data_IF_048239999257
#
_entry.id   IF_048239999257
#
_cell.length_a   1.000
_cell.length_b   1.000
_cell.length_c   1.000
_cell.angle_alpha   90.00
_cell.angle_beta   90.00
_cell.angle_gamma   90.00
#
_symmetry.space_group_name_H-M   'P 1'
#
loop_
_entity.id
_entity.type
_entity.pdbx_description
1 polymer ?
#
# COMPACT_ATOMS: atom_id res chain seq x y z
N UNK A 1 -3.17 5.39 -16.16
CA UNK A 1 -2.77 5.36 -14.76
C UNK A 1 -3.53 4.14 -14.30
N UNK A 2 -2.80 3.23 -13.09
CA UNK A 2 -3.07 2.57 -12.52
C UNK A 2 -2.48 2.79 -11.07
N UNK A 3 -2.93 3.10 -9.84
CA UNK A 3 -3.15 4.35 -8.78
C UNK A 3 -2.79 2.95 -7.99
N UNK A 4 -2.17 2.83 -6.64
CA UNK A 4 -2.37 2.37 -5.76
C UNK A 4 -1.90 3.23 -4.47
N UNK A 5 -2.43 2.25 -3.21
CA UNK A 5 -1.81 3.18 -1.87
C UNK A 5 -1.85 1.90 -0.62
N UNK A 6 -1.37 2.21 0.58
CA UNK A 6 -1.69 1.47 1.59
C UNK A 6 -1.55 -0.06 1.79
N UNK A 7 -0.31 -0.30 0.33
CA UNK A 7 0.51 -1.63 0.74
C UNK A 7 0.65 -2.10 2.25
N UNK A 8 1.53 -0.95 3.26
CA UNK A 8 1.53 -1.32 4.41
C UNK A 8 0.23 -1.88 4.97
N UNK A 9 -0.38 -1.35 5.34
CA UNK A 9 -2.14 -1.49 5.81
C UNK A 9 -2.47 -3.21 4.90
N UNK A 10 -2.18 -3.13 4.02
CA UNK A 10 -2.48 -4.09 3.38
C UNK A 10 -1.84 -5.26 3.66
N UNK A 11 -0.71 -5.39 4.11
CA UNK A 11 -0.07 -6.48 4.41
C UNK A 11 -0.63 -6.69 5.97
N UNK A 12 -0.54 -5.53 6.86
CA UNK A 12 -1.17 -6.16 7.86
C UNK A 12 -2.44 -6.35 8.35
N UNK A 13 -3.73 -6.19 7.47
CA UNK A 13 -4.80 -6.68 7.70
C UNK A 13 -4.81 -8.07 6.71
N UNK A 14 -3.63 -8.37 5.91
CA UNK A 14 -3.72 -9.64 5.79
C UNK A 14 -2.83 -11.08 6.24
N UNK A 15 -1.85 -10.29 7.40
CA UNK A 15 -0.83 -11.18 8.03
C UNK A 15 -0.62 -11.13 8.98
N UNK A 16 -1.07 -9.76 10.20
CA UNK A 16 -1.70 -9.48 11.32
C UNK A 16 -0.43 -9.55 12.10
N UNK A 17 0.71 -10.27 12.31
CA UNK A 17 1.34 -10.88 13.40
C UNK A 17 2.55 -10.02 13.54
N UNK A 18 3.08 -9.70 12.37
CA UNK A 18 4.41 -9.05 12.58
C UNK A 18 4.73 -7.97 11.42
N UNK A 19 5.07 -7.09 11.83
CA UNK A 19 5.76 -5.44 10.97
C UNK A 19 6.04 -5.80 10.08
N UNK A 20 5.80 -5.43 9.08
CA UNK A 20 6.35 -5.54 7.24
C UNK A 20 7.61 -5.57 7.55
N UNK A 21 8.76 -4.75 7.76
CA UNK A 21 9.87 -4.12 8.11
C UNK A 21 10.64 -4.97 8.68
N UNK A 22 10.35 -6.14 10.03
CA UNK A 22 10.75 -6.65 10.71
C UNK A 22 10.31 -8.20 10.16
N UNK A 23 9.97 -8.29 9.12
CA UNK A 23 9.94 -9.62 8.46
C UNK A 23 10.23 -9.37 6.64
N UNK A 24 11.04 -9.99 6.23
CA UNK A 24 11.81 -10.26 4.96
C UNK A 24 10.44 -10.98 4.12
N UNK A 25 10.13 -12.16 5.08
CA UNK A 25 8.64 -12.45 4.40
C UNK A 25 7.70 -11.82 3.66
N UNK A 26 7.28 -10.35 4.46
CA UNK A 26 6.38 -9.33 4.54
C UNK A 26 6.50 -8.62 3.78
N UNK A 27 7.71 -8.56 3.62
CA UNK A 27 8.10 -7.35 2.35
C UNK A 27 8.32 -8.13 1.56
N UNK A 28 8.54 -9.47 0.96
CA UNK A 28 8.39 -10.19 -0.25
C UNK A 28 7.36 -10.22 -0.69
N UNK A 29 5.96 -9.89 0.23
CA UNK A 29 4.49 -10.02 -0.34
C UNK A 29 4.05 -8.78 -1.02
N UNK A 30 4.43 -7.77 0.06
CA UNK A 30 4.42 -6.55 -0.54
C UNK A 30 5.15 -5.92 -1.97
N UNK A 31 5.90 -6.78 -1.73
CA UNK A 31 6.66 -6.15 -3.89
C UNK A 31 6.14 -7.47 -4.15
N UNK A 32 5.74 -8.23 -4.34
CA UNK A 32 5.12 -8.81 -5.30
C UNK A 32 3.82 -8.63 -5.66
N UNK A 33 2.90 -7.92 -4.77
CA UNK A 33 1.64 -6.83 -5.06
C UNK A 33 2.02 -5.97 -6.07
N UNK A 34 3.00 -5.20 -5.98
CA UNK A 34 3.80 -3.90 -7.09
C UNK A 34 3.77 -4.70 -8.07
N UNK A 35 4.34 -6.22 -8.20
CA UNK A 35 4.80 -6.31 -8.95
C UNK A 35 3.76 -7.22 -9.97
N UNK A 36 2.34 -7.64 -9.03
CA UNK A 36 1.30 -8.12 -10.00
C UNK A 36 0.53 -6.81 -10.65
N UNK A 37 0.76 -5.94 -10.13
CA UNK A 37 0.37 -4.25 -10.65
C UNK A 37 1.09 -3.96 -11.95
N UNK A 38 1.98 -4.04 -11.63
CA UNK A 38 2.98 -3.81 -12.83
C UNK A 38 2.51 -4.80 -14.08
N UNK A 39 3.18 -6.13 -13.83
CA UNK A 39 2.69 -6.67 -14.77
C UNK A 39 1.24 -6.87 -15.78
N UNK A 40 0.24 -6.84 -14.40
CA UNK A 40 -1.18 -5.63 -15.45
C UNK A 40 -1.05 -4.77 -16.33
N UNK A 41 -0.03 -3.78 -15.79
CA UNK A 41 -0.33 -2.28 -16.57
C UNK A 41 -0.02 -2.90 -18.04
N UNK A 42 1.98 -3.91 -18.08
CA UNK A 42 2.42 -4.22 -19.12
C UNK A 42 1.71 -4.76 -20.13
N UNK A 43 0.78 -5.66 -19.44
CA UNK A 43 -0.39 -6.54 -20.12
C UNK A 43 -1.41 -6.00 -20.74
N UNK A 44 -1.59 -4.84 -19.66
CA UNK A 44 -2.60 -3.63 -20.71
C UNK A 44 -2.07 -3.08 -22.13
N UNK A 45 -0.84 -2.51 -21.84
CA UNK A 45 -0.38 -1.56 -23.04
C UNK A 45 0.26 -2.79 -24.47
N UNK A 46 0.12 -4.38 -23.77
CA UNK A 46 0.24 -5.18 -25.13
C UNK A 46 -0.66 -5.50 -26.22
N UNK A 47 -1.94 -5.23 -24.81
CA UNK A 47 -3.32 -5.62 -25.64
C UNK A 47 -3.84 -4.46 -26.49
N UNK A 48 -3.79 -3.35 -25.61
CA UNK A 48 -4.41 -1.81 -26.38
C UNK A 48 -3.55 -0.77 -27.09
N UNK A 49 -2.21 -0.89 -27.17
CA UNK A 49 -0.87 -0.19 -27.36
C UNK A 49 -1.37 1.19 -27.04
N UNK A 50 -2.11 1.57 -25.42
CA UNK A 50 -2.04 2.39 -24.73
C UNK A 50 -0.94 2.48 -23.59
N UNK A 51 0.17 3.28 -23.54
CA UNK A 51 0.86 3.51 -22.05
C UNK A 51 0.41 3.42 -20.94
N UNK A 52 -0.27 2.17 -20.52
CA UNK A 52 -0.64 2.36 -19.12
C UNK A 52 1.09 3.01 -17.90
N UNK A 53 0.89 3.55 -16.95
CA UNK A 53 1.55 3.65 -15.77
C UNK A 53 1.14 3.01 -14.66
N UNK A 54 2.24 2.59 -14.06
CA UNK A 54 1.62 2.84 -12.45
C UNK A 54 2.19 3.66 -11.55
N UNK A 55 1.51 4.48 -10.61
CA UNK A 55 1.31 5.19 -10.16
C UNK A 55 1.03 5.41 -8.46
N UNK A 56 2.09 5.37 -7.55
CA UNK A 56 1.53 5.66 -6.07
C UNK A 56 0.97 6.84 -5.92
N UNK A 57 -0.40 6.97 -6.00
CA UNK A 57 -1.42 8.05 -5.83
C UNK A 57 -0.99 8.95 -4.49
N UNK A 58 -0.31 10.18 -4.94
CA UNK A 58 -0.13 11.20 -3.71
C UNK A 58 -1.21 12.23 -3.50
N UNK A 59 -1.84 11.33 -2.92
CA UNK A 59 -3.09 12.06 -2.37
C UNK A 59 -3.80 12.20 -0.85
N UNK A 60 -3.51 12.76 0.11
CA UNK A 60 -3.98 12.88 1.41
C UNK A 60 -5.87 12.79 1.51
N UNK A 61 -6.18 13.58 0.41
CA UNK A 61 -7.95 13.32 0.45
C UNK A 61 -7.88 12.08 0.38
N UNK A 62 -7.16 11.32 -0.64
CA UNK A 62 -8.41 9.88 -0.80
C UNK A 62 -7.71 9.04 0.18
N UNK A 63 -6.47 9.10 0.86
CA UNK A 63 -5.87 8.13 2.26
C UNK A 63 -6.90 8.09 3.19
N UNK A 64 -7.42 9.62 3.59
CA UNK A 64 -8.49 9.68 4.65
C UNK A 64 -10.00 9.22 4.08
N UNK A 65 -10.37 9.81 2.62
CA UNK A 65 -11.48 8.81 2.44
C UNK A 65 -11.64 7.31 2.26
N UNK A 66 -10.46 6.73 1.61
CA UNK A 66 -10.58 4.95 1.69
C UNK A 66 -10.57 4.63 3.36
N UNK A 67 -9.19 5.06 4.42
CA UNK A 67 -9.88 4.52 5.63
C UNK A 67 -10.84 5.39 6.41
N UNK A 68 -11.68 6.61 5.96
CA UNK A 68 -13.12 6.67 6.88
C UNK A 68 -13.87 5.76 5.94
N UNK A 69 -14.42 5.08 5.01
CA UNK A 69 -14.93 4.20 4.59
C UNK A 69 -14.84 2.70 4.71
N UNK A 70 -13.47 1.66 4.67
CA UNK A 70 -13.22 0.90 5.17
C UNK A 70 -13.35 0.65 6.95
N UNK A 71 -13.15 1.91 7.87
CA UNK A 71 -13.60 2.03 9.07
C UNK A 71 -15.00 1.80 9.45
N UNK A 72 -16.10 2.67 8.12
CA UNK A 72 -17.31 2.37 8.87
C UNK A 72 -17.87 1.27 7.90
N UNK A 73 -17.12 0.31 7.18
CA UNK A 73 -17.44 -0.96 6.74
C UNK A 73 -16.78 -2.05 8.30
N UNK A 74 -15.72 -2.06 8.60
CA UNK A 74 -14.82 -2.33 9.39
C UNK A 74 -14.77 -2.59 10.68
N UNK A 75 -15.21 -1.45 11.09
CA UNK A 75 -14.60 -0.44 12.29
C UNK A 75 -12.85 -0.32 12.47
N UNK A 76 -12.23 0.10 13.45
CA UNK A 76 -11.28 -0.01 13.99
C UNK A 76 -10.76 -1.17 13.98
N UNK A 77 -9.87 -1.40 12.93
CA UNK A 77 -8.97 -2.55 12.72
C UNK A 77 -7.26 -2.13 13.23
N UNK A 78 -6.28 -2.85 14.32
CA UNK A 78 -5.29 -2.16 14.66
C UNK A 78 -4.24 -2.35 13.42
N UNK A 79 -3.40 -1.06 13.24
CA UNK A 79 -2.27 -1.26 12.39
C UNK A 79 -2.50 -0.90 10.34
N UNK A 80 -4.06 -0.72 10.55
CA UNK A 80 -4.85 -0.52 9.19
C UNK A 80 -5.60 0.55 9.32
N UNK A 81 -6.51 0.60 10.14
CA UNK A 81 -8.07 1.92 10.03
C UNK A 81 -7.40 2.62 11.46
N UNK A 82 -6.57 2.60 12.36
CA UNK A 82 -6.34 3.06 13.73
C UNK A 82 -6.03 4.42 13.67
N UNK A 83 -4.73 4.43 12.08
CA UNK A 83 -4.42 6.06 12.25
C UNK A 83 -5.74 6.67 11.41
N UNK A 84 -6.35 6.32 10.71
CA UNK A 84 -7.14 7.44 10.22
C UNK A 84 -7.02 7.72 9.03
N UNK A 85 -5.58 7.50 8.77
CA UNK A 85 -5.31 7.89 7.07
C UNK A 85 -4.55 6.50 6.85
N UNK A 86 -4.25 6.71 5.02
CA UNK A 86 -3.19 5.24 4.59
C UNK A 86 -1.91 6.17 3.72
N UNK A 87 -0.73 5.91 4.46
CA UNK A 87 0.36 6.32 4.01
C UNK A 87 0.92 6.44 2.85
N UNK A 88 0.59 7.60 1.89
CA UNK A 88 1.48 7.69 0.20
C UNK A 88 2.91 7.35 0.54
N UNK A 89 3.47 6.20 0.80
CA UNK A 89 5.29 6.10 0.81
C UNK A 89 5.19 4.84 1.12
N UNK A 90 5.90 3.95 0.51
CA UNK A 90 6.42 3.22 0.51
C UNK A 90 7.41 2.37 1.80
N UNK A 91 7.96 3.38 2.04
CA UNK A 91 8.81 3.43 3.53
C UNK A 91 8.51 4.54 4.15
N UNK A 92 8.48 3.88 5.54
CA UNK A 92 8.14 4.42 6.68
C UNK A 92 6.72 4.82 7.03
N UNK A 93 6.19 4.44 7.81
CA UNK A 93 5.31 4.92 8.99
C UNK A 93 6.21 6.06 9.51
N UNK A 94 5.31 6.94 9.73
CA UNK A 94 6.70 8.14 10.54
C UNK A 94 6.80 7.78 11.92
N UNK A 95 6.08 7.06 12.36
CA UNK A 95 6.32 6.40 14.34
C UNK A 95 7.63 5.60 14.29
N UNK A 96 8.24 5.05 13.04
CA UNK A 96 9.50 4.42 13.58
C UNK A 96 10.68 5.01 13.42
N UNK A 97 11.82 5.80 14.05
CA UNK A 97 12.88 6.51 14.35
C UNK A 97 13.56 5.20 13.25
N UNK A 98 14.07 5.46 12.37
CA UNK A 98 15.10 5.07 10.88
C UNK A 98 15.96 5.98 10.81
N UNK A 99 17.35 5.95 10.37
CA UNK A 99 18.28 6.47 10.09
C UNK A 99 18.16 6.64 8.47
N UNK A 100 18.71 7.70 7.95
CA UNK A 100 19.05 8.25 6.48
C UNK A 100 19.36 6.83 5.66
N UNK A 101 19.98 6.26 5.66
CA UNK A 101 20.10 4.82 5.43
C UNK A 101 19.54 3.45 5.31
N UNK A 102 18.37 3.77 5.87
CA UNK A 102 17.26 2.04 6.04
C UNK A 102 16.07 2.28 5.24
#
# INVERSE_FOLDING_TARGET
>A
SLGYIGIHETINALFGDKHVYDSEQLRAKGIAIVERLRQAVDQWKEETGYGFSLYSTPSENLCDRFCRLDTAEFGVVPGVTDKGYYPNRFPLAVEKKVTPYD
#
